data_IF_856346119330
#
_entry.id   IF_856346119330
#
_cell.length_a   1.000
_cell.length_b   1.000
_cell.length_c   1.000
_cell.angle_alpha   90.00
_cell.angle_beta   90.00
_cell.angle_gamma   90.00
#
_symmetry.space_group_name_H-M   'P 1'
#
loop_
_entity.id
_entity.type
_entity.pdbx_description
1 polymer ?
#
# COMPACT_ATOMS: atom_id res chain seq x y z
N UNK A 1 -10.40 -12.12 -6.57
CA UNK A 1 -12.14 -11.43 -6.00
C UNK A 1 -12.13 -10.23 -6.69
N UNK A 2 -13.13 -10.13 -7.33
CA UNK A 2 -12.98 -8.77 -8.08
C UNK A 2 -13.26 -7.96 -6.77
N UNK A 3 -12.52 -7.12 -6.94
CA UNK A 3 -12.16 -5.61 -6.36
C UNK A 3 -12.28 -4.05 -6.98
N UNK A 4 -13.47 -3.25 -5.78
CA UNK A 4 -13.74 -2.52 -6.54
C UNK A 4 -12.83 -1.22 -6.33
N UNK A 5 -12.22 -0.38 -6.96
CA UNK A 5 -11.69 0.80 -6.96
C UNK A 5 -12.30 2.33 -7.55
N UNK A 6 -12.26 3.12 -6.42
CA UNK A 6 -12.74 4.58 -6.93
C UNK A 6 -11.61 5.66 -6.94
N UNK A 7 -11.40 5.39 -7.78
CA UNK A 7 -10.04 6.77 -8.21
C UNK A 7 -10.42 8.08 -8.03
N UNK A 8 -9.72 8.57 -7.11
CA UNK A 8 -9.21 9.82 -6.22
C UNK A 8 -8.26 10.83 -7.12
N UNK A 9 -8.52 11.93 -7.52
CA UNK A 9 -8.17 13.47 -7.67
C UNK A 9 -7.50 13.93 -6.43
N UNK A 10 -6.48 13.82 -5.59
CA UNK A 10 -6.42 15.04 -4.70
C UNK A 10 -5.45 15.98 -4.98
N UNK A 11 -6.29 17.31 -4.17
CA UNK A 11 -5.37 18.32 -4.79
C UNK A 11 -4.12 18.58 -3.63
N UNK A 12 -4.39 17.93 -2.50
CA UNK A 12 -3.29 17.76 -1.24
C UNK A 12 -2.23 16.74 -1.36
N UNK A 13 -0.94 17.04 -1.10
CA UNK A 13 -0.29 16.18 -0.94
C UNK A 13 -0.60 14.75 0.02
N UNK A 14 -0.30 13.71 -0.02
CA UNK A 14 -0.24 12.50 0.82
C UNK A 14 0.54 12.75 2.04
N UNK A 15 -0.63 12.57 2.99
CA UNK A 15 -0.21 13.28 4.28
C UNK A 15 -0.17 12.38 5.25
N UNK A 16 1.05 11.66 4.91
CA UNK A 16 1.94 10.36 5.76
C UNK A 16 1.87 10.53 7.54
N UNK A 17 2.48 11.97 7.90
CA UNK A 17 2.62 12.33 9.20
C UNK A 17 1.34 12.57 9.93
N UNK A 18 0.12 13.03 8.88
CA UNK A 18 -1.45 12.92 9.96
C UNK A 18 -1.98 11.81 10.18
N UNK A 19 -0.74 10.39 10.00
CA UNK A 19 -1.95 8.93 9.70
C UNK A 19 -2.45 8.82 11.54
N UNK A 20 -2.14 8.95 12.11
CA UNK A 20 -2.66 9.64 13.87
C UNK A 20 -3.74 10.35 14.03
N UNK A 21 -3.74 11.40 13.01
CA UNK A 21 -5.45 12.39 12.90
C UNK A 21 -6.11 11.17 12.50
N UNK A 22 -5.74 10.24 11.50
CA UNK A 22 -6.83 9.70 10.78
C UNK A 22 -7.58 8.72 11.07
N UNK A 23 -6.72 7.91 12.41
CA UNK A 23 -7.41 7.26 13.03
C UNK A 23 -8.65 7.96 14.21
N UNK A 24 -7.84 8.77 14.58
CA UNK A 24 -8.67 9.94 15.43
C UNK A 24 -10.20 10.11 14.95
N UNK A 25 -9.59 10.53 13.23
CA UNK A 25 -11.36 10.80 12.73
C UNK A 25 -12.45 9.85 12.67
N UNK A 26 -11.59 8.39 12.17
CA UNK A 26 -12.07 7.66 12.12
C UNK A 26 -12.96 7.06 13.35
N UNK A 27 -12.33 6.91 14.45
CA UNK A 27 -12.66 6.67 16.05
C UNK A 27 -14.10 7.53 16.44
N UNK A 28 -13.29 9.18 16.39
CA UNK A 28 -14.94 9.84 16.85
C UNK A 28 -15.63 9.58 15.99
N UNK A 29 -15.74 9.25 14.70
CA UNK A 29 -16.73 9.63 13.33
C UNK A 29 -17.83 7.66 14.11
N UNK A 30 -17.18 6.72 14.51
CA UNK A 30 -17.32 5.61 14.99
C UNK A 30 -17.98 5.75 16.58
N UNK A 31 -17.59 6.51 17.24
CA UNK A 31 -18.32 6.90 18.36
C UNK A 31 -19.46 7.76 18.53
N UNK A 32 -19.54 8.57 17.56
CA UNK A 32 -20.24 9.66 17.77
C UNK A 32 -21.77 8.43 17.02
N UNK A 33 -21.72 7.51 16.02
CA UNK A 33 -22.58 7.05 15.71
C UNK A 33 -22.90 5.87 16.30
N UNK A 34 -22.67 5.69 17.57
CA UNK A 34 -23.00 5.21 18.92
C UNK A 34 -22.69 3.30 18.48
N UNK A 35 -21.60 3.31 17.89
CA UNK A 35 -20.95 1.73 18.04
C UNK A 35 -20.10 1.35 19.27
N UNK A 36 -19.43 2.30 19.45
CA UNK A 36 -19.02 1.82 20.91
C UNK A 36 -17.16 1.19 20.33
N UNK A 37 -17.09 1.29 19.26
CA UNK A 37 -15.61 1.09 18.55
C UNK A 37 -14.47 1.84 18.72
N UNK A 38 -13.52 1.06 19.66
CA UNK A 38 -12.60 2.19 19.71
C UNK A 38 -11.70 1.65 18.76
N UNK A 39 -11.05 2.31 17.71
CA UNK A 39 -10.14 1.67 16.65
C UNK A 39 -8.59 1.50 17.31
N UNK A 40 -7.74 0.69 17.01
CA UNK A 40 -6.87 0.52 16.99
C UNK A 40 -5.47 0.47 15.65
N UNK A 41 -4.32 0.78 16.31
CA UNK A 41 -3.85 1.25 14.69
C UNK A 41 -2.77 0.45 15.11
N UNK A 42 -2.50 -0.44 14.09
CA UNK A 42 -1.13 -1.03 13.80
C UNK A 42 -0.45 -0.89 12.76
N UNK A 43 0.71 -0.11 13.00
CA UNK A 43 1.85 0.29 12.09
C UNK A 43 2.69 -1.04 11.75
N UNK A 44 2.95 -1.11 10.21
CA UNK A 44 3.89 -2.10 9.47
C UNK A 44 4.70 -1.01 8.62
N UNK A 45 5.69 -1.58 8.18
CA UNK A 45 6.08 -1.01 6.91
C UNK A 45 6.00 -1.03 6.03
N UNK A 46 5.27 0.15 5.83
CA UNK A 46 4.67 0.81 4.32
C UNK A 46 3.29 0.86 4.58
N UNK A 47 2.38 0.20 5.77
CA UNK A 47 1.12 0.12 5.68
C UNK A 47 0.94 0.01 6.93
N UNK A 48 -0.39 1.28 7.72
CA UNK A 48 -0.70 1.47 8.88
C UNK A 48 -2.54 0.63 8.56
N UNK A 49 -2.49 -0.19 9.64
CA UNK A 49 -3.50 -0.94 9.54
C UNK A 49 -4.88 -0.49 10.79
N UNK A 50 -5.91 0.11 10.77
CA UNK A 50 -6.82 0.58 11.45
C UNK A 50 -7.83 -0.80 11.19
N UNK A 51 -7.87 -1.03 12.86
CA UNK A 51 -9.16 -2.38 12.82
C UNK A 51 -10.00 -1.63 13.47
N UNK A 52 -11.19 -2.11 12.80
CA UNK A 52 -12.40 -1.41 13.42
C UNK A 52 -13.23 -1.94 14.53
N UNK A 53 -12.67 -1.44 15.90
CA UNK A 53 -13.77 -2.48 16.89
C UNK A 53 -12.88 -3.47 17.07
N UNK A 54 -13.57 -4.08 18.57
CA UNK A 54 -13.21 -5.18 19.07
C UNK A 54 -13.62 -6.54 18.20
N UNK A 55 -14.77 -6.81 17.63
CA UNK A 55 -15.14 -7.60 16.54
C UNK A 55 -15.34 -7.47 15.33
N UNK A 56 -14.31 -6.71 14.51
CA UNK A 56 -14.05 -6.50 13.09
C UNK A 56 -15.58 -6.18 12.20
N UNK A 57 -15.79 -5.35 12.14
CA UNK A 57 -16.40 -4.43 11.29
C UNK A 57 -15.98 -4.63 9.61
N UNK A 58 -14.41 -4.73 9.79
CA UNK A 58 -13.78 -4.53 8.83
C UNK A 58 -12.32 -3.95 9.29
N UNK A 59 -11.25 -4.39 8.03
CA UNK A 59 -10.16 -3.58 8.59
C UNK A 59 -9.96 -2.89 7.54
N UNK A 60 -9.43 -1.35 7.66
CA UNK A 60 -8.84 -0.36 6.94
C UNK A 60 -7.34 -0.13 6.63
N UNK A 61 -6.71 -0.31 5.62
CA UNK A 61 -5.43 -0.85 5.80
C UNK A 61 -4.97 0.60 4.90
N UNK A 62 -4.34 1.49 5.03
CA UNK A 62 -3.74 2.63 4.78
C UNK A 62 -2.34 2.27 4.16
N UNK A 63 -2.31 2.28 2.55
CA UNK A 63 -1.02 2.11 1.80
C UNK A 63 -0.38 3.25 1.60
N UNK A 64 0.77 3.15 2.26
CA UNK A 64 1.51 4.61 2.28
C UNK A 64 2.06 4.77 0.96
N UNK A 65 2.97 3.66 0.51
CA UNK A 65 3.90 3.71 -0.70
C UNK A 65 2.88 4.12 -2.46
N UNK A 66 1.24 3.16 -1.89
CA UNK A 66 0.56 3.84 -3.35
C UNK A 66 -0.29 4.60 -3.33
N UNK A 67 -0.25 4.97 -1.74
CA UNK A 67 -0.92 5.69 -1.54
C UNK A 67 -2.67 5.72 -1.67
N UNK A 68 -3.14 4.24 -1.09
CA UNK A 68 -4.18 3.84 -1.19
C UNK A 68 -4.83 3.77 0.07
N UNK A 69 -6.07 3.74 -0.21
CA UNK A 69 -7.01 3.23 1.34
C UNK A 69 -7.68 2.17 0.36
N UNK A 70 -7.44 0.52 1.49
CA UNK A 70 -8.21 -0.36 1.16
C UNK A 70 -9.26 -1.05 2.34
N UNK A 71 -10.00 -1.11 1.89
CA UNK A 71 -11.03 -1.17 2.92
C UNK A 71 -11.63 -3.03 3.01
N UNK A 72 -11.28 -3.39 3.83
CA UNK A 72 -11.53 -5.30 4.22
C UNK A 72 -12.58 -5.23 4.75
N UNK A 73 -13.61 -6.56 4.31
CA UNK A 73 -14.40 -7.35 5.12
C UNK A 73 -15.74 -5.84 5.70
N UNK A 74 -15.81 -4.70 5.19
CA UNK A 74 -17.03 -3.71 5.41
C UNK A 74 -18.02 -4.29 5.09
N UNK A 75 -19.52 -4.47 5.49
CA UNK A 75 -20.41 -4.86 4.64
C UNK A 75 -21.29 -4.15 5.15
N UNK A 76 -22.16 -3.89 4.10
CA UNK A 76 -22.89 -2.42 3.95
C UNK A 76 -24.51 -2.88 4.64
N UNK A 77 -24.86 -3.58 5.68
CA UNK A 77 -26.34 -4.00 5.95
C UNK A 77 -26.86 -3.06 6.93
N UNK A 78 -26.63 -2.12 6.57
CA UNK A 78 -27.16 -0.29 7.49
C UNK A 78 -26.62 0.61 6.88
N UNK A 79 -27.33 1.75 7.39
CA UNK A 79 -27.34 3.07 7.10
C UNK A 79 -25.83 3.55 7.82
N UNK A 80 -25.51 3.01 8.94
CA UNK A 80 -24.00 3.28 9.50
C UNK A 80 -23.37 3.04 8.71
N UNK A 81 -23.44 1.71 7.84
CA UNK A 81 -21.94 1.16 7.24
C UNK A 81 -21.80 2.42 6.04
N UNK A 82 -22.94 2.12 5.26
CA UNK A 82 -23.11 3.29 4.49
C UNK A 82 -22.30 4.55 4.42
N UNK A 83 -22.62 5.30 5.56
CA UNK A 83 -22.70 6.68 5.79
C UNK A 83 -21.13 6.73 5.73
N UNK A 84 -20.31 5.12 7.06
CA UNK A 84 -19.23 4.98 7.11
C UNK A 84 -18.53 4.97 5.89
N UNK A 85 -18.98 4.04 4.98
CA UNK A 85 -18.21 4.10 4.03
C UNK A 85 -18.02 5.71 2.93
N UNK A 86 -18.58 6.12 3.09
CA UNK A 86 -18.84 7.73 2.09
C UNK A 86 -18.04 8.38 2.97
N UNK A 87 -17.76 8.67 4.51
CA UNK A 87 -17.07 8.98 5.28
C UNK A 87 -15.87 8.83 4.47
N UNK A 88 -15.17 7.54 4.70
CA UNK A 88 -14.03 7.30 4.46
C UNK A 88 -13.24 7.55 3.09
N UNK A 89 -14.28 7.63 2.10
CA UNK A 89 -13.64 7.74 0.71
C UNK A 89 -13.62 9.42 -0.15
N UNK A 90 -14.58 10.13 1.47
CA UNK A 90 -14.42 11.70 1.48
C UNK A 90 -12.89 12.19 2.36
N UNK A 91 -12.97 11.39 3.52
CA UNK A 91 -11.47 11.55 4.08
C UNK A 91 -10.26 10.97 3.63
N UNK A 92 -10.20 9.94 2.76
CA UNK A 92 -9.22 9.87 2.05
C UNK A 92 -8.50 10.46 0.79
N UNK A 93 -10.05 11.52 0.39
CA UNK A 93 -9.64 12.53 -1.37
C UNK A 93 -8.89 13.46 0.25
N UNK A 94 -9.18 13.95 1.21
CA UNK A 94 -8.80 14.96 2.18
C UNK A 94 -7.40 14.54 2.10
N UNK A 95 -7.18 13.60 2.60
CA UNK A 95 -5.54 13.35 3.06
C UNK A 95 -4.67 12.98 1.93
N UNK A 96 -4.87 12.89 0.34
CA UNK A 96 -4.38 12.62 -0.36
C UNK A 96 -4.13 11.52 -0.88
N UNK A 97 -5.31 10.34 -1.35
CA UNK A 97 -5.01 9.41 -1.45
C UNK A 97 -5.19 9.34 -3.24
N UNK A 98 -4.82 8.42 -3.60
CA UNK A 98 -4.94 8.26 -5.16
C UNK A 98 -6.30 7.63 -5.39
N UNK A 99 -6.43 6.83 -4.18
CA UNK A 99 -8.00 5.75 -4.47
C UNK A 99 -7.91 5.25 -3.57
N UNK A 100 -9.68 4.60 -3.35
CA UNK A 100 -10.18 3.90 -2.46
C UNK A 100 -10.58 2.39 -3.02
N UNK A 101 -9.70 1.14 -2.42
CA UNK A 101 -10.27 0.11 -3.27
C UNK A 101 -10.70 -0.97 -1.56
N UNK A 102 -12.44 -1.44 -2.57
CA UNK A 102 -12.60 -2.13 -1.67
C UNK A 102 -12.39 -4.05 -2.07
N UNK A 103 -12.18 -4.61 -1.16
CA UNK A 103 -12.14 -6.25 -1.03
C UNK A 103 -12.96 -6.83 -0.27
N UNK A 104 -13.39 -7.80 -1.59
CA UNK A 104 -14.69 -8.62 -0.84
C UNK A 104 -15.82 -8.36 -0.99
N UNK A 105 -16.18 -6.45 -1.72
CA UNK A 105 -17.45 -6.42 -1.47
C UNK A 105 -18.66 -7.98 -2.09
N UNK A 106 -19.39 -7.87 -1.64
CA UNK A 106 -20.53 -8.79 -2.14
C UNK A 106 -21.28 -8.17 -3.64
N UNK A 107 -22.25 -8.81 -4.13
CA UNK A 107 -22.84 -8.82 -5.34
C UNK A 107 -23.82 -7.41 -5.22
N UNK A 108 -24.46 -7.38 -3.99
CA UNK A 108 -25.68 -6.59 -3.43
C UNK A 108 -24.66 -4.93 -3.41
N UNK A 109 -23.41 -5.05 -2.77
CA UNK A 109 -22.82 -3.88 -2.68
C UNK A 109 -22.15 -3.30 -3.78
N UNK A 110 -22.29 -3.57 -4.51
CA UNK A 110 -21.67 -3.47 -6.25
C UNK A 110 -22.27 -2.08 -6.67
N UNK A 111 -23.76 -2.12 -6.21
CA UNK A 111 -24.38 -1.11 -6.65
C UNK A 111 -24.13 0.30 -6.08
N UNK A 112 -23.76 0.21 -4.41
CA UNK A 112 -23.39 1.45 -3.96
C UNK A 112 -21.96 1.69 -4.35
N UNK A 113 -21.36 0.75 -4.41
CA UNK A 113 -19.75 1.17 -4.77
C UNK A 113 -19.69 1.97 -6.17
N UNK A 114 -20.34 1.65 -7.29
CA UNK A 114 -20.23 2.26 -8.46
C UNK A 114 -21.08 3.56 -8.56
N UNK A 115 -22.05 3.77 -7.72
CA UNK A 115 -22.70 5.06 -7.27
C UNK A 115 -22.06 5.98 -6.60
N UNK A 116 -20.61 5.80 -5.95
CA UNK A 116 -19.51 6.09 -5.77
C UNK A 116 -18.26 6.59 -6.06
N UNK A 117 -18.50 6.10 -7.69
CA UNK A 117 -17.79 6.25 -8.32
C UNK A 117 -16.41 5.14 -8.56
N UNK A 118 -17.15 4.15 -8.34
CA UNK A 118 -16.19 2.54 -7.99
C UNK A 118 -16.56 1.66 -9.26
N UNK A 119 -15.27 1.48 -9.86
CA UNK A 119 -15.04 0.75 -11.05
C UNK A 119 -14.66 -0.82 -10.46
N UNK A 120 -15.09 -1.93 -11.30
CA UNK A 120 -14.78 -3.38 -10.83
C UNK A 120 -12.95 -3.38 -11.94
N UNK A 121 -12.62 -3.95 -11.32
CA UNK A 121 -11.07 -4.13 -11.94
C UNK A 121 -11.30 -5.77 -12.24
N UNK A 122 -10.58 -5.95 -12.87
CA UNK A 122 -10.43 -7.53 -13.31
C UNK A 122 -9.68 -8.07 -11.98
N UNK A 123 -9.70 -9.31 -12.03
CA UNK A 123 -9.63 -10.58 -11.08
C UNK A 123 -8.03 -10.89 -11.53
N UNK A 124 -6.92 -10.35 -10.45
CA UNK A 124 -5.31 -11.71 -10.97
C UNK A 124 -5.85 -12.54 -11.34
N UNK A 125 -4.47 -12.93 -12.50
CA UNK A 125 -4.35 -14.38 -12.97
C UNK A 125 -2.69 -14.58 -12.67
N UNK A 126 -3.05 -16.21 -12.26
CA UNK A 126 -1.66 -16.94 -11.75
C UNK A 126 -0.42 -16.39 -13.12
N UNK A 127 0.85 -15.89 -12.66
CA UNK A 127 1.93 -16.10 -13.96
C UNK A 127 2.27 -17.05 -14.31
N UNK A 128 2.29 -17.30 -15.72
CA UNK A 128 2.56 -18.37 -15.93
C UNK A 128 4.15 -18.56 -16.01
N UNK A 129 5.32 -19.41 -15.77
CA UNK A 129 6.25 -19.64 -15.86
C UNK A 129 7.53 -18.88 -14.90
N UNK A 130 8.58 -18.89 -14.78
CA UNK A 130 9.27 -18.76 -14.15
C UNK A 130 9.70 -16.97 -14.74
N UNK A 131 10.27 -16.21 -13.70
CA UNK A 131 10.80 -14.96 -14.08
C UNK A 131 11.33 -14.77 -14.73
N UNK A 132 11.04 -13.92 -15.82
CA UNK A 132 12.58 -13.46 -16.53
C UNK A 132 13.68 -12.09 -16.25
N UNK A 133 14.60 -12.27 -15.77
CA UNK A 133 15.11 -11.07 -15.28
C UNK A 133 15.58 -9.66 -16.29
N UNK A 134 14.77 -9.97 -17.65
CA UNK A 134 15.31 -8.89 -18.48
C UNK A 134 13.97 -8.46 -18.35
N UNK A 135 12.61 -8.65 -17.64
CA UNK A 135 11.60 -8.22 -18.15
C UNK A 135 10.99 -7.67 -16.59
N UNK A 136 12.09 -7.80 -15.61
CA UNK A 136 11.94 -7.23 -13.86
C UNK A 136 12.42 -5.63 -14.25
N UNK A 137 11.96 -4.94 -13.63
CA UNK A 137 12.27 -3.45 -13.65
C UNK A 137 12.06 -2.55 -12.58
N UNK A 138 12.46 -2.00 -12.26
CA UNK A 138 12.39 -1.16 -11.19
C UNK A 138 12.09 0.43 -11.22
N UNK A 139 10.74 1.68 -10.34
CA UNK A 139 10.95 2.47 -10.39
C UNK A 139 10.45 3.63 -9.05
N UNK A 140 10.58 4.68 -9.01
CA UNK A 140 10.23 5.30 -7.92
C UNK A 140 8.67 5.25 -7.85
N UNK A 141 8.10 4.87 -6.50
CA UNK A 141 6.53 5.00 -6.31
C UNK A 141 6.06 6.33 -5.41
N UNK A 142 6.56 6.51 -4.59
CA UNK A 142 6.14 7.79 -3.75
C UNK A 142 7.48 7.90 -2.91
N UNK A 143 7.92 8.97 -2.58
CA UNK A 143 8.74 9.57 -1.50
C UNK A 143 10.20 8.88 -1.75
N UNK A 144 9.93 7.73 -0.86
CA UNK A 144 11.41 6.67 -1.19
C UNK A 144 11.32 5.09 -1.73
N UNK A 145 9.61 4.90 -1.46
CA UNK A 145 9.35 3.75 -2.00
C UNK A 145 8.84 3.44 -2.86
N UNK A 146 9.64 1.93 -3.98
CA UNK A 146 10.24 1.68 -4.73
C UNK A 146 8.34 0.97 -5.54
N UNK A 147 8.47 0.48 -6.64
CA UNK A 147 7.95 -0.16 -7.33
C UNK A 147 8.43 -1.60 -8.64
N UNK A 148 8.31 -2.58 -7.82
CA UNK A 148 9.60 -3.58 -8.76
C UNK A 148 7.82 -4.33 -9.84
N UNK A 149 8.46 -3.72 -11.13
CA UNK A 149 7.71 -4.17 -11.88
C UNK A 149 8.11 -5.70 -12.72
N UNK A 150 7.09 -6.37 -13.62
CA UNK A 150 7.37 -7.50 -14.46
C UNK A 150 6.33 -7.37 -15.81
N UNK A 151 7.55 -7.00 -17.04
CA UNK A 151 6.89 -6.94 -18.42
C UNK A 151 6.01 -5.65 -17.96
N UNK A 152 6.68 -4.66 -17.64
CA UNK A 152 6.19 -2.60 -17.06
C UNK A 152 4.59 -2.55 -16.37
N UNK A 153 4.05 -3.79 -15.53
CA UNK A 153 3.24 -3.46 -14.87
C UNK A 153 3.70 -4.17 -12.98
N UNK A 154 3.07 -3.19 -12.33
CA UNK A 154 3.59 -3.28 -11.31
C UNK A 154 3.20 -4.83 -10.48
N UNK A 155 4.27 -5.33 -9.91
CA UNK A 155 3.90 -6.79 -9.50
C UNK A 155 4.17 -6.02 -7.23
N UNK A 156 5.51 -5.92 -7.11
CA UNK A 156 6.28 -5.48 -5.61
C UNK A 156 6.03 -4.09 -5.31
N UNK A 157 5.56 -3.94 -3.94
CA UNK A 157 6.38 -2.26 -3.29
C UNK A 157 7.22 -2.92 -2.46
N UNK A 158 8.18 -1.70 -2.14
CA UNK A 158 9.54 -2.04 -1.43
C UNK A 158 9.47 -0.88 -1.11
N UNK A 159 9.45 -0.79 0.61
CA UNK A 159 9.46 -0.05 1.23
C UNK A 159 10.97 0.20 2.23
N UNK A 160 11.88 0.99 2.08
CA UNK A 160 13.61 0.88 2.55
C UNK A 160 13.09 0.95 4.35
N UNK A 161 13.95 -0.20 4.68
CA UNK A 161 13.67 -0.48 6.30
C UNK A 161 14.69 -0.18 6.92
N UNK A 162 15.48 -0.34 8.19
CA UNK A 162 16.61 -0.49 8.84
C UNK A 162 16.78 -2.14 9.15
N UNK A 163 17.77 -2.81 8.87
CA UNK A 163 17.61 -4.18 9.19
C UNK A 163 18.72 -4.87 10.37
N UNK A 164 18.19 -5.77 11.66
CA UNK A 164 19.52 -6.47 12.41
C UNK A 164 20.81 -7.13 11.45
N UNK A 165 20.20 -7.31 10.41
CA UNK A 165 21.76 -8.26 9.71
C UNK A 165 21.67 -7.35 8.38
N UNK A 166 22.58 -8.10 7.20
CA UNK A 166 22.17 -8.07 5.63
C UNK A 166 21.47 -9.09 4.95
N UNK A 167 20.41 -8.77 3.97
CA UNK A 167 19.36 -9.95 3.71
C UNK A 167 20.79 -11.08 2.28
N UNK A 168 20.91 -12.38 2.24
CA UNK A 168 21.42 -12.82 1.76
C UNK A 168 21.94 -12.37 0.46
N UNK A 169 23.12 -12.41 -0.54
CA UNK A 169 23.11 -12.01 -1.60
C UNK A 169 24.34 -10.95 -1.60
N UNK A 170 24.35 -10.17 -2.69
CA UNK A 170 25.11 -9.14 -3.24
C UNK A 170 25.13 -7.93 -2.50
N UNK A 171 25.76 -7.24 -1.94
CA UNK A 171 25.71 -5.91 -1.34
C UNK A 171 26.21 -4.94 -2.32
N UNK A 172 25.32 -3.91 -2.70
CA UNK A 172 25.94 -2.72 -3.65
C UNK A 172 26.70 -1.80 -3.18
N UNK A 173 27.38 -0.82 -4.03
CA UNK A 173 27.74 0.21 -2.97
C UNK A 173 27.16 1.29 -2.72
N UNK A 174 25.83 1.18 -3.98
CA UNK A 174 24.88 2.48 -3.18
C UNK A 174 24.33 1.77 -2.24
N UNK A 175 24.01 1.05 -1.92
CA UNK A 175 23.40 0.25 -0.39
C UNK A 175 24.42 0.56 0.55
N UNK A 176 25.75 0.12 0.16
CA UNK A 176 26.49 0.69 1.85
C UNK A 176 27.06 2.29 1.87
N UNK A 177 26.89 3.14 0.91
CA UNK A 177 26.76 4.69 0.68
C UNK A 177 25.62 5.12 1.61
N UNK A 178 24.49 4.50 1.34
CA UNK A 178 23.02 4.52 2.28
C UNK A 178 23.34 3.95 3.62
N UNK A 179 23.66 3.17 3.49
CA UNK A 179 23.66 2.69 4.91
C UNK A 179 24.78 3.87 5.87
N UNK A 180 25.54 4.15 5.33
CA UNK A 180 26.90 4.77 6.14
C UNK A 180 26.38 6.83 6.40
N UNK A 181 25.25 6.79 5.66
CA UNK A 181 24.30 8.01 5.61
C UNK A 181 23.45 7.59 7.05
N UNK A 182 22.99 6.76 6.93
CA UNK A 182 21.80 6.50 8.09
C UNK A 182 22.50 5.82 9.44
N UNK A 183 24.09 5.92 9.33
CA UNK A 183 24.36 5.78 10.92
C UNK A 183 25.08 3.98 10.57
N UNK A 184 25.65 3.64 9.70
CA UNK A 184 25.80 2.09 9.81
C UNK A 184 25.04 1.01 9.84
N UNK A 185 23.75 1.13 9.83
CA UNK A 185 23.17 -0.34 10.02
C UNK A 185 22.62 -0.70 8.71
N UNK A 186 22.56 -2.15 8.47
CA UNK A 186 22.11 -2.57 7.50
C UNK A 186 20.57 -2.31 6.90
N UNK A 187 20.31 -2.20 5.52
CA UNK A 187 19.67 -1.41 4.93
C UNK A 187 19.11 -2.95 4.01
N UNK A 188 17.41 -3.12 4.39
CA UNK A 188 16.55 -3.85 3.52
C UNK A 188 15.69 -3.07 2.94
N UNK A 189 14.32 -3.83 2.06
CA UNK A 189 13.33 -3.79 2.32
C UNK A 189 12.26 -4.34 2.52
N UNK A 190 11.45 -4.16 2.93
CA UNK A 190 10.16 -4.45 3.19
C UNK A 190 9.24 -4.93 2.12
N UNK A 191 8.81 -5.90 1.53
CA UNK A 191 8.31 -6.33 0.24
C UNK A 191 7.01 -6.72 0.09
N UNK A 192 5.92 -6.60 -0.65
CA UNK A 192 4.81 -6.17 -0.63
C UNK A 192 4.33 -6.70 -2.30
N UNK A 193 2.99 -7.35 -2.20
CA UNK A 193 2.43 -7.47 -3.45
C UNK A 193 1.66 -5.79 -3.53
N UNK A 194 1.93 -5.27 -4.67
CA UNK A 194 1.19 -3.98 -5.11
C UNK A 194 -0.12 -4.56 -5.57
N UNK A 195 -1.13 -3.45 -5.11
CA UNK A 195 -2.28 -3.47 -5.41
C UNK A 195 -2.89 -3.87 -6.52
N UNK A 196 -2.26 -3.31 -7.85
CA UNK A 196 -2.22 -3.33 -8.91
C UNK A 196 -1.89 -4.28 -9.85
N UNK A 197 -1.50 -5.29 -9.04
CA UNK A 197 -0.19 -6.43 -9.73
C UNK A 197 -1.77 -6.90 -10.59
N UNK A 198 -1.51 -7.09 -11.35
CA UNK A 198 -2.41 -7.91 -12.77
C UNK A 198 -2.31 -9.82 -12.47
N UNK A 199 -1.10 -9.90 -11.85
CA UNK A 199 -1.09 -11.05 -11.71
C UNK A 199 -1.11 -11.99 -9.84
N UNK A 200 -1.37 -12.89 -9.81
CA UNK A 200 -0.98 -13.94 -8.53
C UNK A 200 0.12 -14.46 -9.11
N UNK A 201 0.84 -13.91 -7.95
CA UNK A 201 2.49 -14.61 -8.22
C UNK A 201 2.71 -16.03 -6.94
N UNK A 202 3.79 -17.23 -7.19
CA UNK A 202 4.32 -17.69 -6.14
C UNK A 202 5.29 -17.25 -5.30
N UNK A 203 5.95 -17.95 -4.31
CA UNK A 203 6.76 -17.47 -3.55
C UNK A 203 8.02 -17.55 -4.19
N UNK A 204 8.19 -18.63 -5.32
CA UNK A 204 9.63 -18.78 -5.94
C UNK A 204 9.39 -17.25 -6.67
N UNK A 205 8.54 -17.33 -7.66
CA UNK A 205 8.59 -15.78 -8.38
C UNK A 205 8.54 -14.46 -7.71
N UNK A 206 8.39 -14.08 -6.12
CA UNK A 206 8.40 -13.29 -5.49
C UNK A 206 9.46 -13.00 -4.98
N UNK A 207 10.80 -14.55 -5.05
CA UNK A 207 12.19 -14.54 -4.42
C UNK A 207 13.13 -14.32 -5.87
N UNK A 208 12.90 -14.27 -6.65
CA UNK A 208 13.15 -14.10 -8.28
C UNK A 208 13.26 -12.57 -8.37
N UNK A 209 11.59 -11.99 -8.40
CA UNK A 209 11.55 -10.92 -8.39
C UNK A 209 12.32 -9.58 -7.18
N UNK A 210 12.46 -10.10 -6.25
CA UNK A 210 13.60 -9.31 -5.25
C UNK A 210 14.91 -9.65 -5.72
N UNK A 211 15.54 -11.08 -5.99
CA UNK A 211 16.95 -10.76 -6.04
C UNK A 211 16.81 -10.37 -7.46
N UNK A 212 16.14 -10.02 -8.43
CA UNK A 212 16.50 -9.41 -9.62
C UNK A 212 16.46 -7.79 -9.51
N UNK A 213 15.47 -7.61 -8.83
CA UNK A 213 15.27 -5.96 -8.41
C UNK A 213 16.07 -5.77 -7.59
N UNK A 214 17.01 -6.50 -6.52
CA UNK A 214 17.56 -5.57 -5.17
C UNK A 214 18.79 -4.71 -5.97
N UNK A 215 19.73 -4.82 -6.82
CA UNK A 215 21.08 -3.82 -6.83
C UNK A 215 20.23 -2.86 -7.69
N UNK A 216 19.49 -2.30 -8.67
CA UNK A 216 18.49 -1.39 -8.82
C UNK A 216 17.95 -0.97 -7.50
N UNK A 217 17.17 -1.50 -7.02
CA UNK A 217 16.86 -0.36 -6.05
C UNK A 217 17.52 0.07 -5.16
N UNK A 218 18.55 -0.27 -4.75
CA UNK A 218 19.49 0.70 -3.67
C UNK A 218 19.97 1.44 -4.86
N UNK A 219 20.55 1.31 -6.45
CA UNK A 219 20.74 2.91 -7.00
C UNK A 219 19.76 3.58 -7.11
N UNK A 220 18.50 3.02 -7.78
CA UNK A 220 17.57 3.85 -7.40
C UNK A 220 17.20 5.00 -6.28
N UNK A 221 17.71 4.19 -4.83
CA UNK A 221 16.75 4.73 -4.07
C UNK A 221 18.31 5.84 -3.37
N UNK A 222 19.15 5.70 -3.29
CA UNK A 222 20.46 6.41 -3.15
C UNK A 222 20.25 7.74 -4.23
N UNK A 223 19.85 7.34 -5.70
CA UNK A 223 19.62 8.68 -6.54
C UNK A 223 18.61 9.63 -5.74
N UNK A 224 17.07 8.88 -5.15
CA UNK A 224 16.12 9.64 -4.69
C UNK A 224 16.86 10.75 -3.72
N UNK A 225 17.55 9.68 -2.67
CA UNK A 225 17.71 10.33 -1.49
C UNK A 225 18.63 11.90 -1.53
N UNK A 226 19.72 11.50 -2.74
CA UNK A 226 20.56 12.69 -2.91
C UNK A 226 19.49 13.77 -3.39
N UNK A 227 19.04 13.43 -4.29
CA UNK A 227 18.01 14.53 -4.91
C UNK A 227 16.87 15.12 -3.25
N UNK A 228 16.47 14.14 -2.92
CA UNK A 228 15.72 15.00 -1.82
C UNK A 228 16.37 15.82 -0.71
N UNK A 229 18.08 15.55 -1.05
CA UNK A 229 19.06 16.87 0.20
C UNK A 229 19.33 17.62 -0.61
N UNK A 230 19.53 17.97 -1.82
CA UNK A 230 20.03 19.08 -2.46
C UNK A 230 18.92 20.07 -2.98
N UNK A 231 17.48 19.71 -2.23
CA UNK A 231 16.25 20.98 -1.96
C UNK A 231 16.41 21.31 -0.55
#
# INVERSE_FOLDING_TARGET
>A
MPWIEIALSPRSEWNEDGLKDWALALGTFLTEKGTGLNPQIQMLPGYNVVQLGDAGIGDLTLSSAERLVILDGLSLKGNVECDFARFVVRFALQMGALGVCVSNASLSEKSFWQKLGGVIQPDPVPLEGAISHDKVGIRQLSKFSLSVTYESEPVLCLEPITCNAHPPGPISLAQRRLEKMYGGCPLGFASRAAVHSPWIISREQWTDLLSFSRLQAFDLLEHIVNKAQDV
#
